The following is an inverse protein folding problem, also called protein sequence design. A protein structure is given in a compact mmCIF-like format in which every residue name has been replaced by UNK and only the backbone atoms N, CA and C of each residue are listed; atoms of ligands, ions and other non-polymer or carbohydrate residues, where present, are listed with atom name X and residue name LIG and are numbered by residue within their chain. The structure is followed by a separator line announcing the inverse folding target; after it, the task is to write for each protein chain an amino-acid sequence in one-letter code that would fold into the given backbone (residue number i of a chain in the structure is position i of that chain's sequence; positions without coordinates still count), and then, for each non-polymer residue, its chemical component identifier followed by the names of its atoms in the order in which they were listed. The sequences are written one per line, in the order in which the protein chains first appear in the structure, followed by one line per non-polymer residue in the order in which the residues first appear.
data_IF_602816158579
#
_entry.id   IF_602816158579
#
_cell.length_a   1.000
_cell.length_b   1.000
_cell.length_c   1.000
_cell.angle_alpha   90.00
_cell.angle_beta   90.00
_cell.angle_gamma   90.00
#
_symmetry.space_group_name_H-M   'P 1'
#
loop_
_entity.id
_entity.type
_entity.pdbx_description
1 polymer ?
#
# COMPACT_ATOMS: atom_id res chain seq x y z
N UNK A 1 -2.78 21.83 5.00
CA UNK A 1 -1.99 20.57 4.92
C UNK A 1 -1.52 20.94 6.43
N UNK A 2 -2.22 19.53 7.15
CA UNK A 2 -2.47 19.30 8.15
C UNK A 2 -0.29 19.13 8.70
N UNK A 3 -0.18 19.24 9.97
CA UNK A 3 1.28 19.20 10.42
C UNK A 3 1.27 18.40 11.94
N UNK A 4 2.51 17.33 12.00
CA UNK A 4 2.52 16.61 13.32
C UNK A 4 2.06 17.20 14.54
N UNK A 5 2.46 18.85 14.49
CA UNK A 5 1.85 19.74 15.75
C UNK A 5 0.25 19.73 15.70
N UNK A 6 -0.26 19.62 14.74
CA UNK A 6 -1.64 20.03 14.96
C UNK A 6 -2.38 18.98 15.20
N UNK A 7 -1.70 17.60 15.70
CA UNK A 7 -2.43 16.44 15.91
C UNK A 7 -2.31 16.26 17.57
N UNK A 8 -3.44 15.93 18.21
CA UNK A 8 -3.27 15.97 20.04
C UNK A 8 -2.19 15.03 20.13
N UNK A 9 -1.18 15.85 20.81
CA UNK A 9 -0.21 15.53 21.63
C UNK A 9 0.07 14.34 22.40
N UNK A 10 -1.39 13.73 22.87
CA UNK A 10 -1.81 12.68 23.88
C UNK A 10 -1.79 11.31 22.99
N UNK A 11 -1.96 11.41 21.67
CA UNK A 11 -1.99 10.35 21.07
C UNK A 11 -0.29 9.56 21.64
N UNK A 12 -0.82 8.37 21.30
CA UNK A 12 0.59 7.25 21.80
C UNK A 12 1.19 6.14 20.43
N UNK A 13 0.57 6.40 19.76
CA UNK A 13 0.52 5.23 18.46
C UNK A 13 -0.37 5.82 17.06
N UNK A 14 0.38 5.54 15.96
CA UNK A 14 -0.09 6.12 14.56
C UNK A 14 -0.47 4.46 13.88
N UNK A 15 -1.39 4.36 13.36
CA UNK A 15 -1.56 3.63 12.53
C UNK A 15 -1.74 3.93 11.09
N UNK A 16 -0.78 3.69 10.34
CA UNK A 16 -0.76 3.55 8.69
C UNK A 16 -1.57 2.75 7.69
N UNK A 17 -2.39 2.81 7.15
CA UNK A 17 -2.36 1.87 5.59
C UNK A 17 -1.22 2.03 4.84
N UNK A 18 -0.42 1.49 4.03
CA UNK A 18 0.57 1.39 3.04
C UNK A 18 -0.03 1.57 2.14
N UNK A 19 -0.88 1.06 0.86
CA UNK A 19 -1.34 1.84 -0.37
C UNK A 19 -1.76 2.94 -0.34
N UNK A 20 -1.73 3.95 -1.03
CA UNK A 20 -1.79 4.98 -1.45
C UNK A 20 -2.02 6.11 0.24
N UNK A 21 -1.07 5.46 1.04
CA UNK A 21 -0.63 6.52 2.45
C UNK A 21 0.86 6.15 2.82
N UNK A 22 1.09 5.20 2.60
CA UNK A 22 2.87 5.31 2.50
C UNK A 22 3.61 5.79 1.88
N UNK A 23 3.30 5.65 0.41
CA UNK A 23 3.74 5.64 -1.05
C UNK A 23 2.67 5.21 -1.99
N UNK A 24 2.54 6.14 -3.61
CA UNK A 24 1.74 6.07 -4.33
C UNK A 24 1.64 4.34 -4.90
N UNK A 25 -0.13 3.72 -5.00
CA UNK A 25 0.54 2.59 -5.25
C UNK A 25 0.86 2.01 -6.54
N UNK A 26 -0.14 2.98 -7.59
CA UNK A 26 0.22 2.87 -8.94
C UNK A 26 1.57 3.01 -9.44
N UNK A 27 3.24 3.45 -8.62
CA UNK A 27 4.23 3.20 -8.19
C UNK A 27 4.77 1.77 -8.37
N UNK A 28 4.12 1.36 -7.75
CA UNK A 28 4.04 -0.46 -7.67
C UNK A 28 3.40 -1.03 -8.90
N UNK A 29 2.24 -0.87 -9.16
CA UNK A 29 1.64 -1.24 -10.01
C UNK A 29 2.11 -1.18 -11.83
N UNK A 30 2.11 -0.14 -11.78
CA UNK A 30 2.66 0.08 -13.38
C UNK A 30 4.40 0.00 -13.61
N UNK A 31 5.39 -0.83 -12.53
CA UNK A 31 6.18 -1.82 -12.48
C UNK A 31 6.05 -2.72 -12.81
N UNK A 32 5.20 -3.52 -12.18
CA UNK A 32 5.02 -4.31 -12.13
C UNK A 32 4.45 -5.14 -13.86
N UNK A 33 3.34 -4.22 -14.07
CA UNK A 33 2.70 -4.20 -15.84
C UNK A 33 3.95 -4.12 -16.89
N UNK A 34 5.08 -2.83 -16.37
CA UNK A 34 6.24 -3.08 -17.35
C UNK A 34 7.34 -4.15 -17.12
N UNK A 35 7.13 -4.85 -16.45
CA UNK A 35 7.94 -6.14 -16.15
C UNK A 35 6.85 -7.37 -17.27
N UNK A 36 5.37 -7.11 -16.82
CA UNK A 36 4.89 -8.46 -17.55
C UNK A 36 4.77 -8.13 -19.19
N UNK A 37 4.81 -6.61 -19.34
CA UNK A 37 4.78 -6.35 -20.78
C UNK A 37 6.38 -6.81 -21.28
N UNK A 38 7.51 -6.57 -20.79
CA UNK A 38 8.99 -6.85 -21.35
C UNK A 38 8.73 -8.49 -21.35
N UNK A 39 8.27 -9.59 -20.09
CA UNK A 39 7.93 -10.87 -20.51
C UNK A 39 6.92 -11.55 -21.68
N UNK A 40 6.02 -10.91 -21.94
CA UNK A 40 5.45 -10.56 -23.17
C UNK A 40 6.18 -10.76 -24.76
N UNK A 41 6.33 -9.18 -24.38
CA UNK A 41 7.35 -9.13 -25.82
C UNK A 41 8.47 -10.00 -26.21
N UNK A 42 9.29 -10.47 -25.09
CA UNK A 42 10.42 -11.39 -24.94
C UNK A 42 10.67 -13.03 -25.40
N UNK A 43 8.82 -13.20 -24.98
CA UNK A 43 8.17 -14.86 -25.19
C UNK A 43 7.52 -14.88 -26.19
N UNK A 44 6.50 -14.09 -26.69
CA UNK A 44 6.06 -14.27 -27.65
C UNK A 44 6.22 -13.34 -29.35
N UNK A 45 7.17 -12.49 -29.24
CA UNK A 45 7.60 -11.25 -30.31
C UNK A 45 7.11 -9.88 -30.02
N UNK A 46 5.55 -10.11 -29.58
CA UNK A 46 4.44 -8.85 -30.02
C UNK A 46 3.22 -9.32 -28.51
N UNK A 47 2.78 -8.11 -28.30
CA UNK A 47 3.10 -6.80 -28.50
C UNK A 47 4.34 -5.98 -27.98
N UNK A 48 4.29 -5.10 -28.71
CA UNK A 48 5.76 -4.46 -28.08
C UNK A 48 5.82 -4.13 -26.65
N UNK A 49 6.54 -4.33 -25.73
CA UNK A 49 6.43 -4.50 -24.26
C UNK A 49 6.30 -2.29 -24.42
N UNK A 50 6.52 -1.30 -25.07
CA UNK A 50 6.43 -0.14 -24.79
C UNK A 50 4.52 0.55 -25.36
N UNK A 51 4.63 -0.57 -26.07
CA UNK A 51 2.54 -0.62 -26.59
C UNK A 51 1.57 -0.96 -25.23
N UNK A 52 2.32 -2.37 -24.76
CA UNK A 52 1.78 -3.01 -23.76
C UNK A 52 1.69 -2.32 -22.41
N UNK A 53 3.19 -1.62 -21.69
CA UNK A 53 2.88 -0.80 -21.03
C UNK A 53 2.21 0.85 -21.20
N UNK A 54 2.25 1.13 -22.37
CA UNK A 54 1.43 2.65 -22.37
C UNK A 54 0.08 2.31 -22.36
N UNK A 55 -0.62 1.38 -22.81
CA UNK A 55 -2.04 0.66 -22.80
C UNK A 55 -2.39 0.74 -21.38
N UNK A 56 -1.49 -0.56 -20.51
CA UNK A 56 -1.60 -0.47 -19.25
C UNK A 56 -1.78 0.73 -18.11
N UNK A 57 -0.77 1.70 -18.22
CA UNK A 57 -0.76 2.50 -17.97
C UNK A 57 -2.24 3.70 -18.19
N UNK A 58 -2.50 3.61 -19.36
CA UNK A 58 -3.87 3.99 -19.64
C UNK A 58 -5.08 3.42 -18.93
N UNK A 59 -4.98 2.21 -18.79
CA UNK A 59 -6.13 1.41 -18.69
C UNK A 59 -6.36 1.47 -17.16
N UNK A 60 -5.81 1.66 -16.31
CA UNK A 60 -5.18 1.76 -14.60
C UNK A 60 -5.79 3.46 -14.44
N UNK A 61 -5.40 4.41 -15.55
CA UNK A 61 -5.55 5.93 -15.22
C UNK A 61 -7.55 5.96 -15.20
N UNK A 62 -7.77 4.91 -16.21
CA UNK A 62 -9.14 5.06 -16.45
C UNK A 62 -10.09 4.19 -15.47
N UNK A 63 -9.77 2.83 -15.24
CA UNK A 63 -10.30 1.83 -14.42
C UNK A 63 -9.80 1.15 -12.75
N UNK A 64 -8.25 1.94 -12.91
CA UNK A 64 -8.00 1.35 -11.79
C UNK A 64 -7.35 -0.15 -11.90
N UNK A 65 -7.12 -0.96 -10.85
CA UNK A 65 -6.18 -2.06 -11.35
C UNK A 65 -7.16 -3.04 -11.70
N UNK A 66 -8.60 -3.12 -11.49
CA UNK A 66 -9.75 -3.93 -11.91
C UNK A 66 -9.67 -4.61 -13.29
N UNK A 67 -9.53 -6.07 -13.40
CA UNK A 67 -9.78 -6.80 -14.64
C UNK A 67 -8.97 -6.23 -15.18
N UNK A 68 -7.49 -5.65 -15.35
CA UNK A 68 -6.83 -4.91 -16.18
C UNK A 68 -5.63 -6.29 -16.93
N UNK A 69 -5.79 -7.58 -16.36
CA UNK A 69 -5.40 -8.59 -17.39
C UNK A 69 -6.13 -8.86 -18.56
N UNK A 70 -7.51 -8.81 -18.16
CA UNK A 70 -8.79 -9.16 -19.06
C UNK A 70 -8.69 -8.35 -20.25
N UNK A 71 -8.92 -6.46 -19.72
CA UNK A 71 -8.72 -5.67 -20.45
C UNK A 71 -7.50 -5.65 -21.19
N UNK A 72 -6.20 -6.25 -20.75
CA UNK A 72 -5.03 -6.45 -21.96
C UNK A 72 -5.12 -7.24 -22.81
N UNK A 73 -5.77 -8.51 -22.67
CA UNK A 73 -6.06 -9.64 -23.16
C UNK A 73 -6.60 -10.17 -24.26
N UNK A 74 -7.72 -8.88 -23.73
CA UNK A 74 -8.84 -8.28 -24.78
C UNK A 74 -8.46 -7.27 -26.04
N UNK A 75 -7.55 -6.53 -25.68
CA UNK A 75 -6.54 -5.19 -26.54
C UNK A 75 -6.24 -5.88 -27.14
N UNK A 76 -5.16 -6.83 -26.86
CA UNK A 76 -3.38 -7.67 -28.29
C UNK A 76 -3.96 -9.27 -28.17
N UNK A 77 -4.67 -9.91 -27.60
CA UNK A 77 -4.90 -11.35 -27.70
C UNK A 77 -3.71 -12.08 -26.62
N UNK A 78 -3.55 -11.59 -25.71
CA UNK A 78 -2.61 -12.08 -25.12
C UNK A 78 -3.19 -13.57 -24.41
N UNK A 79 -2.56 -14.19 -24.64
CA UNK A 79 -2.86 -15.91 -24.19
C UNK A 79 -3.60 -16.14 -22.84
N UNK A 80 -4.51 -16.48 -22.50
CA UNK A 80 -5.12 -16.54 -20.72
C UNK A 80 -3.66 -17.54 -20.61
N UNK A 81 -2.99 -18.65 -20.66
CA UNK A 81 -2.11 -19.05 -19.58
C UNK A 81 -0.85 -18.12 -19.44
N UNK A 82 -0.81 -16.06 -19.98
CA UNK A 82 0.20 -15.50 -19.01
C UNK A 82 -0.14 -15.33 -17.90
N UNK A 83 -2.14 -15.82 -17.42
CA UNK A 83 -2.80 -14.97 -16.40
C UNK A 83 -1.56 -15.07 -15.04
N UNK A 84 -1.41 -16.99 -14.69
CA UNK A 84 -0.43 -16.99 -13.74
C UNK A 84 1.13 -16.32 -13.60
N UNK A 85 1.79 -15.81 -15.27
CA UNK A 85 2.50 -15.46 -14.61
C UNK A 85 2.57 -13.83 -14.31
N UNK A 86 1.38 -13.32 -14.78
CA UNK A 86 0.68 -11.84 -14.54
C UNK A 86 0.96 -11.89 -12.96
N UNK A 87 -0.19 -12.58 -12.54
CA UNK A 87 -0.24 -13.01 -11.40
C UNK A 87 0.93 -13.21 -10.20
N UNK A 88 1.85 -13.95 -10.59
CA UNK A 88 3.11 -14.15 -9.61
C UNK A 88 3.85 -12.73 -9.66
N UNK A 89 4.55 -12.12 -10.81
CA UNK A 89 5.11 -10.86 -10.95
C UNK A 89 4.53 -10.02 -9.63
N UNK A 90 3.26 -9.67 -9.36
CA UNK A 90 2.85 -8.58 -7.86
C UNK A 90 3.34 -9.51 -6.45
N UNK A 91 3.94 -10.56 -6.09
CA UNK A 91 4.44 -11.21 -5.19
C UNK A 91 5.85 -11.33 -5.18
N UNK A 92 6.54 -11.75 -7.05
CA UNK A 92 7.83 -11.97 -6.63
C UNK A 92 8.84 -11.00 -7.65
N UNK A 93 8.09 -9.82 -7.86
CA UNK A 93 9.25 -9.12 -8.91
C UNK A 93 9.59 -8.52 -8.01
N UNK A 94 11.28 -8.00 -8.16
CA UNK A 94 12.59 -7.14 -7.91
C UNK A 94 11.90 -5.87 -9.31
N UNK A 95 11.27 -5.24 -8.74
CA UNK A 95 11.18 -3.96 -9.22
C UNK A 95 12.53 -3.09 -9.61
N UNK A 96 11.99 -2.81 -11.31
CA UNK A 96 13.19 -1.62 -11.58
C UNK A 96 14.12 -0.35 -10.86
N UNK A 97 13.14 0.06 -9.82
CA UNK A 97 13.22 1.66 -8.94
C UNK A 97 12.84 1.06 -7.91
N UNK A 98 13.33 1.64 -6.36
CA UNK A 98 12.49 1.64 -5.30
C UNK A 98 11.18 2.61 -5.45
N UNK A 99 10.08 1.80 -4.27
CA UNK A 99 9.31 2.58 -4.17
C UNK A 99 9.68 3.91 -3.31
N UNK A 100 9.19 5.25 -3.65
CA UNK A 100 9.75 5.96 -2.64
C UNK A 100 8.37 6.66 -1.76
N UNK A 101 8.40 6.97 -0.70
CA UNK A 101 7.25 7.43 0.09
C UNK A 101 6.70 8.87 -0.42
N UNK A 102 5.89 9.10 -0.19
CA UNK A 102 5.00 10.63 0.22
C UNK A 102 6.60 11.41 1.15
N UNK A 103 6.45 12.42 0.21
CA UNK A 103 7.97 13.53 1.24
C UNK A 103 7.07 13.80 2.32
N UNK A 104 5.84 14.54 2.62
CA UNK A 104 4.81 14.72 3.77
C UNK A 104 4.84 13.48 4.61
N UNK A 105 4.75 12.35 4.19
CA UNK A 105 4.81 11.03 5.38
C UNK A 105 5.97 10.58 5.92
N UNK A 106 7.07 10.86 4.92
CA UNK A 106 8.43 10.46 5.05
C UNK A 106 8.50 11.86 6.66
N UNK A 107 8.84 13.09 6.34
CA UNK A 107 8.54 13.86 7.55
C UNK A 107 7.48 13.10 8.61
N UNK A 108 6.35 13.03 8.51
CA UNK A 108 5.67 12.96 9.62
C UNK A 108 6.17 11.58 10.13
N UNK A 109 6.14 10.49 9.41
CA UNK A 109 6.83 9.26 10.34
C UNK A 109 8.28 9.77 10.88
N UNK A 110 9.21 10.87 10.73
CA UNK A 110 10.50 11.06 11.43
C UNK A 110 9.83 11.93 12.87
N UNK A 111 9.00 12.55 12.53
CA UNK A 111 8.86 13.24 13.84
C UNK A 111 7.64 12.45 14.82
N UNK A 112 7.14 11.45 14.26
CA UNK A 112 6.27 10.54 15.40
C UNK A 112 7.42 9.82 16.31
N UNK A 113 8.54 9.28 15.10
CA UNK A 113 10.22 8.76 15.67
C UNK A 113 10.35 9.40 16.82
N UNK A 114 10.90 10.62 16.45
CA UNK A 114 11.63 11.58 17.50
C UNK A 114 10.57 11.54 18.77
N UNK A 115 8.94 11.67 18.96
CA UNK A 115 7.99 11.97 20.17
C UNK A 115 8.65 10.38 20.45
N UNK A 116 8.99 9.58 20.05
CA UNK A 116 8.84 8.26 20.71
C UNK A 116 7.72 7.38 20.70
N UNK A 117 6.70 7.81 20.01
CA UNK A 117 5.57 7.55 19.58
C UNK A 117 5.64 6.21 19.08
N UNK A 118 5.03 4.92 19.10
CA UNK A 118 4.39 3.56 18.21
C UNK A 118 4.14 3.86 16.47
N UNK A 119 4.37 2.97 15.83
CA UNK A 119 4.07 3.33 14.81
C UNK A 119 3.96 2.33 14.12
N UNK A 120 2.57 1.57 13.43
CA UNK A 120 1.94 0.55 12.85
C UNK A 120 1.42 0.78 11.53
N UNK A 121 1.50 -0.46 10.97
CA UNK A 121 0.73 -0.31 9.25
C UNK A 121 -0.03 -1.26 9.42
N UNK A 122 -0.95 -1.19 8.84
CA UNK A 122 -2.36 -2.07 9.43
C UNK A 122 -2.82 -2.49 7.68
N UNK A 123 -2.39 -3.23 6.80
CA UNK A 123 -2.65 -3.29 5.28
C UNK A 123 -3.63 -4.27 5.18
N UNK A 124 -4.54 -4.66 3.86
CA UNK A 124 -5.26 -5.03 3.45
C UNK A 124 -5.05 -5.54 2.40
N UNK A 125 -5.28 -6.58 1.74
CA UNK A 125 -5.06 -7.11 0.12
C UNK A 125 -3.77 -8.79 0.83
N UNK A 126 -3.66 -9.45 -0.08
CA UNK A 126 -2.95 -10.36 0.19
C UNK A 126 -1.02 -10.19 0.96
N UNK A 127 -0.74 -11.04 1.93
CA UNK A 127 0.29 -10.85 2.64
C UNK A 127 1.47 -11.13 2.31
N UNK A 128 1.36 -11.51 0.87
CA UNK A 128 2.78 -11.39 0.09
C UNK A 128 3.28 -10.88 -0.87
N UNK A 129 1.67 -10.20 -1.72
CA UNK A 129 2.28 -8.85 -2.49
C UNK A 129 2.60 -7.43 -1.27
N UNK A 130 1.92 -7.59 -0.45
CA UNK A 130 2.15 -6.29 0.82
C UNK A 130 3.13 -6.36 1.01
N UNK A 131 4.24 -7.68 1.94
CA UNK A 131 5.57 -7.90 1.90
C UNK A 131 6.17 -7.90 1.11
N UNK A 132 5.94 -7.98 -0.59
CA UNK A 132 6.98 -7.45 -1.60
C UNK A 132 6.97 -5.92 -1.69
N UNK A 133 6.23 -5.05 -1.38
CA UNK A 133 5.80 -3.81 -1.76
C UNK A 133 6.75 -2.91 -0.77
N UNK A 134 6.89 -4.01 0.43
CA UNK A 134 7.55 -3.38 1.98
C UNK A 134 8.59 -3.36 1.86
N UNK A 135 9.46 -4.50 1.36
CA UNK A 135 10.89 -5.33 0.55
C UNK A 135 11.69 -3.73 0.14
N UNK A 136 10.87 -3.39 -0.81
CA UNK A 136 10.70 -2.66 -2.08
C UNK A 136 10.52 -1.40 -2.16
N UNK A 137 10.03 -0.51 -0.51
CA UNK A 137 9.92 0.86 0.06
C UNK A 137 11.63 1.01 0.34
N UNK A 138 11.43 2.64 0.07
CA UNK A 138 13.07 2.93 0.27
C UNK A 138 12.31 4.08 1.37
N UNK A 139 12.75 3.22 2.79
CA UNK A 139 12.53 3.01 4.51
C UNK A 139 13.25 4.13 4.82
N UNK A 140 14.69 4.89 4.24
CA UNK A 140 15.12 5.85 4.94
C UNK A 140 15.79 5.33 6.61
N UNK A 141 15.99 4.35 6.67
CA UNK A 141 16.29 3.44 8.09
C UNK A 141 14.87 3.86 9.26
N UNK A 142 13.71 4.03 8.87
CA UNK A 142 12.82 4.41 10.07
C UNK A 142 11.82 2.28 9.66
N UNK A 143 12.49 1.29 9.00
CA UNK A 143 12.31 0.32 9.17
C UNK A 143 11.88 -0.62 10.33
N UNK A 144 12.91 0.01 11.32
CA UNK A 144 13.17 -0.36 12.17
C UNK A 144 12.33 0.12 13.62
N UNK A 145 11.45 1.27 13.58
CA UNK A 145 10.62 1.82 14.07
C UNK A 145 9.10 1.58 14.05
N UNK A 146 8.94 0.50 13.08
CA UNK A 146 7.45 0.23 12.67
C UNK A 146 7.25 -1.10 12.71
N UNK A 147 5.87 -1.56 13.28
CA UNK A 147 5.49 -3.06 13.01
C UNK A 147 4.21 -2.84 12.02
N UNK A 148 4.92 -3.82 11.26
CA UNK A 148 3.56 -4.31 10.11
C UNK A 148 3.23 -5.16 10.32
N UNK A 149 1.39 -5.28 10.46
CA UNK A 149 0.58 -6.42 10.40
C UNK A 149 -0.06 -6.22 8.92
N UNK A 150 -0.53 -7.62 8.52
CA UNK A 150 -0.89 -8.01 7.28
C UNK A 150 -2.90 -8.32 7.40
N UNK A 151 -3.88 -7.57 7.21
CA UNK A 151 -4.56 -8.26 8.10
C UNK A 151 -5.20 -9.55 7.63
N UNK A 152 -5.13 -9.96 6.44
CA UNK A 152 -5.33 -10.90 5.92
C UNK A 152 -4.95 -12.35 7.17
N UNK A 153 -4.33 -11.82 7.57
CA UNK A 153 -3.77 -13.11 9.08
C UNK A 153 -4.59 -13.39 9.80
N UNK A 154 -5.36 -12.33 10.39
CA UNK A 154 -5.98 -12.09 11.08
C UNK A 154 -7.64 -11.79 10.67
N UNK A 155 -8.14 -10.36 10.33
CA UNK A 155 -9.15 -10.27 9.73
C UNK A 155 -9.17 -8.87 8.98
N UNK A 156 -9.54 -9.18 7.80
CA UNK A 156 -9.58 -7.97 6.82
C UNK A 156 -10.35 -6.13 7.35
N UNK A 157 -9.48 -5.62 7.11
CA UNK A 157 -9.99 -4.47 7.83
C UNK A 157 -11.71 -3.80 6.95
N UNK A 158 -12.82 -3.78 7.31
CA UNK A 158 -12.93 -3.00 8.63
C UNK A 158 -12.80 -3.44 9.90
N UNK A 159 -12.81 -5.05 10.03
CA UNK A 159 -13.10 -5.16 11.21
C UNK A 159 -11.58 -5.10 12.01
N UNK A 160 -12.32 -4.98 13.60
CA UNK A 160 -11.35 -4.57 14.20
C UNK A 160 -10.94 -5.27 15.03
N UNK A 161 -10.97 -6.76 14.57
CA UNK A 161 -9.75 -7.65 15.38
C UNK A 161 -8.35 -6.91 15.16
N UNK A 162 -7.54 -7.07 14.05
CA UNK A 162 -5.81 -6.31 14.12
C UNK A 162 -5.79 -5.47 14.92
N UNK A 163 -6.35 -4.41 14.94
CA UNK A 163 -6.34 -3.65 15.92
C UNK A 163 -6.76 -3.60 17.49
N UNK A 164 -7.27 -4.21 17.93
CA UNK A 164 -7.87 -4.87 19.12
C UNK A 164 -6.47 -5.83 19.79
N UNK A 165 -6.01 -6.64 18.90
CA UNK A 165 -4.86 -7.32 18.86
C UNK A 165 -3.68 -6.90 19.64
N UNK A 166 -3.41 -5.85 18.65
CA UNK A 166 -1.99 -4.39 18.99
C UNK A 166 -2.70 -3.68 19.99
N UNK A 167 -3.27 -3.01 20.14
CA UNK A 167 -3.98 -2.42 21.85
C UNK A 167 -3.97 -3.50 22.65
N UNK A 168 -4.31 -4.79 23.04
CA UNK A 168 -3.90 -6.02 23.89
C UNK A 168 -2.29 -6.26 24.22
N UNK A 169 -1.70 -6.25 22.73
CA UNK A 169 0.07 -6.63 23.10
C UNK A 169 0.85 -5.37 23.62
N UNK A 170 0.63 -3.85 23.30
CA UNK A 170 1.09 -3.00 23.38
C UNK A 170 0.61 -2.24 24.53
N UNK A 171 -0.51 -2.50 25.43
CA UNK A 171 -1.22 -2.01 26.75
C UNK A 171 -1.66 -0.24 26.01
N UNK A 172 -2.16 -0.55 25.09
CA UNK A 172 -2.71 1.03 24.17
C UNK A 172 -4.38 1.05 24.58
N UNK A 173 -4.86 2.31 24.68
CA UNK A 173 -6.40 3.07 24.86
C UNK A 173 -6.36 3.63 23.66
N UNK A 174 -7.77 3.07 23.27
CA UNK A 174 -8.31 3.49 21.63
C UNK A 174 -8.58 4.76 21.59
N UNK A 175 -8.18 6.10 22.51
CA UNK A 175 -7.90 7.33 22.78
C UNK A 175 -6.78 7.73 22.61
N UNK A 176 -5.68 6.70 22.55
CA UNK A 176 -4.30 6.88 22.41
C UNK A 176 -3.33 6.79 20.82
N UNK A 177 -4.51 6.12 20.14
CA UNK A 177 -4.52 5.81 18.55
C UNK A 177 -5.12 6.66 17.93
N UNK A 178 -4.15 7.25 16.79
CA UNK A 178 -4.54 7.78 15.14
C UNK A 178 -4.45 6.92 14.32
N UNK A 179 -6.17 6.77 13.71
CA UNK A 179 -5.35 6.13 12.61
C UNK A 179 -5.27 6.88 11.08
N UNK A 180 -4.33 6.75 10.09
CA UNK A 180 -4.11 7.64 9.06
C UNK A 180 -4.59 6.66 7.79
N UNK A 181 -5.16 6.99 6.71
CA UNK A 181 -5.59 6.10 5.71
C UNK A 181 -5.79 6.76 4.31
N UNK A 182 -6.30 5.92 3.19
CA UNK A 182 -6.49 7.02 2.31
C UNK A 182 -8.46 6.77 1.32
N UNK A 183 -8.84 5.48 2.41
CA UNK A 183 -10.21 5.05 1.68
C UNK A 183 -11.22 4.76 2.67
N UNK A 184 -12.35 4.91 2.33
CA UNK A 184 -13.56 4.62 2.80
C UNK A 184 -13.46 3.84 4.32
N UNK A 185 -13.05 2.45 3.57
CA UNK A 185 -12.14 1.21 4.51
C UNK A 185 -11.50 1.68 5.77
N UNK A 186 -10.55 2.52 5.36
CA UNK A 186 -9.54 3.08 6.77
C UNK A 186 -10.64 3.79 7.31
N UNK A 187 -11.26 4.29 6.75
CA UNK A 187 -12.00 5.37 7.95
C UNK A 187 -13.58 4.24 9.02
N UNK A 188 -14.14 3.58 7.82
CA UNK A 188 -14.95 2.75 8.71
C UNK A 188 -14.22 2.06 9.44
N UNK A 189 -12.57 1.74 9.61
CA UNK A 189 -12.23 0.77 10.42
C UNK A 189 -12.13 1.36 11.51
N UNK A 190 -11.55 2.64 11.66
CA UNK A 190 -11.46 3.96 12.37
C UNK A 190 -12.70 4.04 13.44
N UNK A 191 -13.92 3.71 12.75
CA UNK A 191 -15.20 3.99 13.17
C UNK A 191 -15.95 2.59 13.79
N UNK A 192 -15.28 1.29 13.37
CA UNK A 192 -15.65 0.38 14.20
C UNK A 192 -14.68 0.02 15.49
N UNK A 193 -13.08 0.49 15.52
CA UNK A 193 -12.47 0.58 16.22
C UNK A 193 -12.97 1.36 17.59
N UNK A 194 -13.52 2.33 17.17
CA UNK A 194 -13.74 3.81 17.98
C UNK A 194 -12.41 4.53 18.28
N UNK A 195 -11.59 4.73 17.24
CA UNK A 195 -10.34 5.46 17.02
C UNK A 195 -10.53 6.87 16.13
N UNK A 196 -9.75 7.81 16.73
CA UNK A 196 -9.53 9.10 15.89
C UNK A 196 -9.38 8.35 14.41
N UNK A 197 -9.64 9.49 13.15
CA UNK A 197 -9.05 9.15 12.11
C UNK A 197 -8.79 10.36 11.02
N UNK A 198 -7.64 10.46 10.51
CA UNK A 198 -7.14 11.48 9.64
C UNK A 198 -7.22 11.41 8.04
N UNK A 199 -7.50 11.65 6.63
CA UNK A 199 -7.56 11.18 5.80
C UNK A 199 -6.26 11.51 5.32
N UNK A 200 -5.29 10.99 4.98
CA UNK A 200 -3.91 11.54 4.03
C UNK A 200 -3.83 12.56 3.14
N UNK A 201 -4.68 12.83 2.77
CA UNK A 201 -5.14 13.89 1.95
C UNK A 201 -4.81 15.53 2.61
N UNK A 202 -5.08 15.67 4.13
CA UNK A 202 -5.07 16.55 4.69
C UNK A 202 -3.12 17.28 4.81
N UNK A 203 -2.58 15.88 4.82
CA UNK A 203 -0.67 15.68 4.99
C UNK A 203 -0.19 16.14 3.29
N UNK A 204 -1.08 15.56 2.75
CA UNK A 204 -0.27 15.82 0.99
C UNK A 204 -1.37 17.11 0.29
#
# INVERSE_FOLDING_TARGET
MLKYKDIDPGKKAFVFELDNVIYPERDYLLQVYYLFSNFIEFTEGAPSSAGLTEFFKTAYHHYGSDHIFEKAKAAFGIDEKYRENFERLHFTAILPLKLLMYTEVLKLLQEIIIDRKQIFIITNGRSEIQLNKIRQLEWNGLEHYLKVFYAEEIKLKPEPDVLSYIISDNNLLRKDIMIIGASVVDEEFATCCGTDYIHIDEFL
#
